data_IF_148554068184
#
_entry.id   IF_148554068184
#
_cell.length_a   1.000
_cell.length_b   1.000
_cell.length_c   1.000
_cell.angle_alpha   90.00
_cell.angle_beta   90.00
_cell.angle_gamma   90.00
#
_symmetry.space_group_name_H-M   'P 1'
#
loop_
_entity.id
_entity.type
_entity.pdbx_description
1 polymer ?
#
# COMPACT_ATOMS: atom_id res chain seq x y z
N UNK A 1 -15.54 2.79 -9.34
CA UNK A 1 -14.42 3.50 -10.17
C UNK A 1 -13.08 3.23 -9.73
N UNK A 2 -12.98 2.09 -8.98
CA UNK A 2 -11.16 1.60 -8.67
C UNK A 2 -11.02 0.04 -9.21
N UNK A 3 -11.11 -0.20 -10.32
CA UNK A 3 -11.11 -1.01 -10.76
C UNK A 3 -9.50 -2.01 -10.83
N UNK A 4 -8.64 -1.38 -11.15
CA UNK A 4 -7.66 -1.46 -11.86
C UNK A 4 -6.52 -0.70 -11.35
N UNK A 5 -5.60 -0.95 -10.43
CA UNK A 5 -4.33 -0.42 -9.96
C UNK A 5 -3.61 -0.05 -10.94
N UNK A 6 -2.38 0.82 -11.11
CA UNK A 6 -1.39 0.97 -12.31
C UNK A 6 -0.38 -0.10 -12.94
N UNK A 7 -0.44 -0.12 -14.15
CA UNK A 7 0.74 -0.88 -14.66
C UNK A 7 2.01 -1.11 -14.37
N UNK A 8 2.55 -1.65 -14.06
CA UNK A 8 4.52 -1.88 -13.91
C UNK A 8 5.04 -0.79 -14.75
N UNK A 9 4.39 -0.69 -16.50
CA UNK A 9 5.14 0.14 -17.11
C UNK A 9 4.73 1.59 -16.85
N UNK A 10 4.00 1.71 -16.13
CA UNK A 10 3.56 3.33 -15.68
C UNK A 10 4.09 2.98 -14.20
N UNK A 11 4.28 2.59 -13.65
CA UNK A 11 5.16 2.65 -11.98
C UNK A 11 6.70 2.76 -12.55
N UNK A 12 7.05 2.15 -13.69
CA UNK A 12 8.32 2.17 -14.07
C UNK A 12 8.81 3.83 -14.25
N UNK A 13 7.77 4.19 -15.64
CA UNK A 13 7.69 5.47 -15.67
C UNK A 13 7.73 6.49 -14.39
N UNK A 14 6.71 6.39 -14.03
CA UNK A 14 6.89 7.57 -12.57
C UNK A 14 7.91 7.63 -11.68
N UNK A 15 8.70 5.89 -11.59
CA UNK A 15 10.05 5.85 -10.97
C UNK A 15 10.96 6.74 -11.43
N UNK A 16 11.11 6.26 -13.00
CA UNK A 16 11.88 7.20 -13.21
C UNK A 16 11.89 8.69 -13.43
N UNK A 17 10.95 9.01 -13.24
CA UNK A 17 10.77 10.35 -13.08
C UNK A 17 10.71 11.28 -11.50
N UNK A 18 10.30 10.70 -10.55
CA UNK A 18 10.63 11.02 -9.07
C UNK A 18 12.34 10.34 -9.05
N UNK A 19 13.02 9.78 -9.73
CA UNK A 19 14.56 9.34 -9.44
C UNK A 19 15.21 10.87 -10.13
N UNK A 20 14.71 11.33 -11.53
CA UNK A 20 15.18 12.39 -11.95
C UNK A 20 14.73 14.08 -11.35
N UNK A 21 13.80 14.11 -10.58
CA UNK A 21 13.74 14.90 -9.37
C UNK A 21 14.60 14.78 -8.22
N UNK A 22 15.03 13.51 -7.69
CA UNK A 22 15.15 13.39 -6.36
C UNK A 22 17.11 13.84 -7.04
N UNK A 23 17.60 13.80 -8.36
CA UNK A 23 18.65 13.93 -8.90
C UNK A 23 19.12 15.41 -8.74
N UNK A 24 17.89 15.99 -9.08
CA UNK A 24 17.72 17.43 -9.89
C UNK A 24 18.05 18.38 -8.54
N UNK A 25 17.43 17.39 -7.15
CA UNK A 25 17.05 18.55 -5.99
C UNK A 25 18.75 18.05 -5.29
N UNK A 26 19.23 17.44 -5.51
CA UNK A 26 20.33 16.76 -4.86
C UNK A 26 21.63 17.00 -5.35
N UNK A 27 21.94 17.44 -6.47
CA UNK A 27 22.64 17.60 -7.54
C UNK A 27 23.77 16.45 -8.03
N UNK A 28 22.99 15.20 -7.28
CA UNK A 28 23.48 13.99 -8.14
C UNK A 28 23.48 13.69 -9.24
N UNK A 29 24.95 13.05 -9.43
CA UNK A 29 25.19 12.48 -11.06
C UNK A 29 24.31 11.57 -11.34
N UNK A 30 24.53 11.54 -12.84
CA UNK A 30 23.29 10.61 -13.67
C UNK A 30 24.02 9.26 -13.50
N UNK A 31 24.57 9.11 -13.25
CA UNK A 31 25.38 7.63 -13.12
C UNK A 31 25.43 7.25 -11.43
N UNK A 32 25.24 7.90 -10.41
CA UNK A 32 25.69 7.32 -9.22
C UNK A 32 24.11 6.57 -8.67
N UNK A 33 24.39 5.81 -7.56
CA UNK A 33 22.93 5.03 -7.39
C UNK A 33 22.12 5.86 -6.67
N UNK A 34 20.71 5.72 -7.10
CA UNK A 34 19.44 6.55 -6.36
C UNK A 34 18.58 6.30 -5.27
N UNK A 35 19.21 4.87 -4.93
CA UNK A 35 18.51 4.43 -3.96
C UNK A 35 18.96 5.10 -2.47
N UNK A 36 20.18 5.11 -2.01
CA UNK A 36 20.40 5.96 -0.98
C UNK A 36 20.35 7.84 -1.08
N UNK A 37 19.84 8.30 -1.89
CA UNK A 37 19.62 9.65 -2.28
C UNK A 37 18.24 9.70 -1.93
N UNK A 38 17.20 8.35 -2.37
CA UNK A 38 15.88 9.06 -2.20
C UNK A 38 15.52 8.14 -0.71
N UNK A 39 16.76 7.70 -0.22
CA UNK A 39 16.46 7.32 1.29
C UNK A 39 16.87 8.69 2.14
N UNK A 40 17.85 9.07 2.25
CA UNK A 40 18.27 10.33 2.65
C UNK A 40 17.14 11.29 2.30
N UNK A 41 16.62 11.85 1.69
CA UNK A 41 15.35 12.24 1.19
C UNK A 41 14.18 11.71 1.89
N UNK A 42 14.56 11.05 2.36
CA UNK A 42 13.05 10.69 3.20
C UNK A 42 12.31 9.78 2.22
N UNK A 43 12.18 10.07 0.64
CA UNK A 43 11.46 9.81 -0.36
C UNK A 43 11.23 8.17 -0.41
N UNK A 44 9.54 7.62 -0.53
CA UNK A 44 9.29 6.15 -0.40
C UNK A 44 9.52 6.00 -2.63
N UNK A 45 10.34 5.19 -2.64
CA UNK A 45 10.23 4.45 -3.91
C UNK A 45 8.12 4.60 -4.25
N UNK A 46 7.84 4.67 -5.96
CA UNK A 46 6.85 4.71 -6.70
C UNK A 46 5.84 3.60 -6.18
N UNK A 47 6.65 2.25 -6.30
CA UNK A 47 5.63 1.45 -5.63
C UNK A 47 5.15 1.74 -4.21
N UNK A 48 6.28 1.94 -2.98
CA UNK A 48 5.95 1.69 -2.11
C UNK A 48 4.58 3.06 -1.72
N UNK A 49 4.64 4.13 -2.84
CA UNK A 49 3.56 5.39 -2.34
C UNK A 49 2.20 4.43 -3.20
N UNK A 50 1.93 3.81 -3.88
CA UNK A 50 0.84 3.27 -4.11
C UNK A 50 0.23 2.14 -3.05
N UNK A 51 0.96 1.43 -2.73
CA UNK A 51 1.19 0.65 -1.68
C UNK A 51 0.41 1.74 -0.42
N UNK A 52 1.26 2.67 0.41
CA UNK A 52 1.02 3.70 0.86
C UNK A 52 -0.51 3.95 0.56
N UNK A 53 -1.08 4.41 -0.47
CA UNK A 53 -2.20 5.20 -0.79
C UNK A 53 -3.28 4.24 -0.74
N UNK A 54 -3.25 2.54 -1.05
CA UNK A 54 -4.46 1.50 -1.04
C UNK A 54 -4.53 1.19 0.61
N UNK A 55 -3.33 0.93 1.10
CA UNK A 55 -3.41 0.91 2.60
C UNK A 55 -4.19 1.87 3.14
N UNK A 56 -4.11 3.15 3.21
CA UNK A 56 -5.07 4.34 3.52
C UNK A 56 -5.86 4.04 3.16
N UNK A 57 -7.00 3.75 2.05
CA UNK A 57 -8.26 3.64 1.52
C UNK A 57 -8.84 2.67 2.19
N UNK A 58 -8.18 1.60 2.68
CA UNK A 58 -8.68 -0.01 3.26
C UNK A 58 -8.78 0.68 4.52
N UNK A 59 -7.58 1.27 5.38
CA UNK A 59 -7.95 1.78 6.76
C UNK A 59 -9.30 2.62 6.91
N UNK A 60 -9.22 3.47 5.82
CA UNK A 60 -10.48 4.43 6.10
C UNK A 60 -11.77 3.72 5.56
N UNK A 61 -11.80 2.49 4.58
CA UNK A 61 -13.11 1.89 4.55
C UNK A 61 -13.51 1.02 5.50
N UNK A 62 -12.45 -0.12 6.54
CA UNK A 62 -12.89 -0.60 7.90
C UNK A 62 -13.14 0.10 8.53
N UNK A 63 -13.13 1.25 8.73
CA UNK A 63 -13.05 2.25 10.01
C UNK A 63 -14.35 3.37 8.98
N UNK A 64 -15.26 2.89 8.49
CA UNK A 64 -16.49 3.75 8.33
C UNK A 64 -16.16 5.33 7.59
N UNK A 65 -15.36 5.25 7.35
CA UNK A 65 -14.49 6.74 6.86
C UNK A 65 -14.38 7.06 4.94
N UNK A 66 -14.84 5.64 4.12
CA UNK A 66 -14.39 5.73 2.42
C UNK A 66 -15.79 5.72 2.37
N UNK A 67 -16.31 5.78 1.43
CA UNK A 67 -17.53 5.76 0.48
C UNK A 67 -17.85 4.24 0.51
N UNK A 68 -19.49 4.14 0.68
CA UNK A 68 -19.46 2.56 0.26
C UNK A 68 -19.31 1.93 -0.63
N UNK A 69 -18.85 2.09 -2.05
CA UNK A 69 -18.46 1.59 -3.26
C UNK A 69 -16.81 1.08 -2.88
N UNK A 70 -16.22 1.88 -2.00
CA UNK A 70 -14.98 1.41 -1.66
C UNK A 70 -14.72 0.06 -0.62
N UNK A 71 -15.71 0.49 0.32
CA UNK A 71 -16.21 -0.64 1.58
C UNK A 71 -16.80 -1.82 1.21
N UNK A 72 -17.50 -1.51 0.11
CA UNK A 72 -18.16 -2.85 -0.08
C UNK A 72 -17.40 -3.78 -1.52
N UNK A 73 -15.83 -3.09 -1.55
CA UNK A 73 -15.36 -4.03 -2.79
C UNK A 73 -14.12 -4.61 -1.63
N UNK A 74 -14.20 -4.52 -0.18
CA UNK A 74 -13.41 -5.11 0.38
C UNK A 74 -14.57 -6.47 0.98
N UNK A 75 -14.23 -7.79 1.98
CA UNK A 75 -14.79 -7.88 2.66
C UNK A 75 -13.66 -8.63 3.82
N UNK A 76 -14.31 -8.82 5.16
CA UNK A 76 -14.09 -9.00 6.35
C UNK A 76 -13.97 -10.04 6.57
N UNK A 77 -12.35 -10.70 6.70
CA UNK A 77 -12.17 -12.25 7.31
C UNK A 77 -13.44 -12.67 8.29
N UNK A 78 -14.05 -13.61 7.84
CA UNK A 78 -15.16 -14.37 8.75
C UNK A 78 -14.38 -15.87 9.21
N UNK A 79 -13.35 -16.09 10.37
CA UNK A 79 -13.54 -17.64 10.13
C UNK A 79 -14.74 -18.78 10.92
N UNK A 80 -14.44 -19.53 10.29
CA UNK A 80 -15.46 -20.70 10.51
C UNK A 80 -15.80 -21.15 12.16
N UNK A 81 -14.15 -20.73 12.76
CA UNK A 81 -14.35 -21.17 14.50
C UNK A 81 -13.75 -19.88 14.73
N UNK A 82 -14.29 -19.96 15.88
CA UNK A 82 -13.53 -19.10 16.70
C UNK A 82 -12.05 -18.87 17.22
N UNK A 83 -11.08 -18.29 16.29
CA UNK A 83 -9.30 -18.60 16.21
C UNK A 83 -9.04 -17.05 16.75
N UNK A 84 -7.94 -17.32 17.27
CA UNK A 84 -7.05 -15.93 17.63
C UNK A 84 -6.81 -15.02 16.66
N UNK A 85 -6.59 -15.23 15.21
CA UNK A 85 -6.94 -14.77 13.85
C UNK A 85 -8.43 -14.18 13.29
N UNK A 86 -9.16 -14.28 14.72
CA UNK A 86 -11.01 -13.51 14.32
C UNK A 86 -10.60 -12.02 14.66
N UNK A 87 -9.89 -11.50 16.07
CA UNK A 87 -9.62 -10.22 16.36
C UNK A 87 -8.08 -9.93 15.69
N UNK A 88 -7.68 -10.20 14.57
CA UNK A 88 -6.68 -9.87 14.11
C UNK A 88 -7.07 -8.63 12.72
N UNK A 89 -7.98 -8.25 12.27
CA UNK A 89 -8.60 -7.25 11.40
C UNK A 89 -8.19 -7.61 10.12
N UNK A 90 -8.34 -8.64 9.61
CA UNK A 90 -7.72 -9.42 8.17
C UNK A 90 -9.25 -9.46 7.24
N UNK A 91 -8.56 -9.23 6.34
CA UNK A 91 -9.47 -9.08 5.12
C UNK A 91 -9.83 -10.36 4.24
N UNK A 92 -10.47 -10.98 3.77
CA UNK A 92 -10.94 -11.54 3.48
C UNK A 92 -10.08 -11.49 1.64
N UNK A 93 -9.45 -13.02 1.16
CA UNK A 93 -8.63 -12.40 -0.38
C UNK A 93 -9.68 -13.25 -0.88
N UNK A 94 -10.18 -12.68 -2.48
CA UNK A 94 -10.37 -13.87 -3.34
C UNK A 94 -9.55 -14.63 -3.50
N UNK A 95 -10.25 -15.94 -4.25
CA UNK A 95 -9.03 -17.08 -4.26
C UNK A 95 -8.85 -17.01 -5.62
N UNK A 96 -9.21 -16.24 -6.72
CA UNK A 96 -8.88 -16.32 -7.83
C UNK A 96 -8.98 -14.35 -7.77
N UNK A 97 -7.90 -14.12 -9.00
CA UNK A 97 -8.39 -12.58 -9.16
C UNK A 97 -9.16 -12.10 -10.41
N UNK A 98 -9.87 -11.13 -10.73
CA UNK A 98 -10.81 -10.94 -11.39
C UNK A 98 -10.41 -10.80 -13.00
N UNK A 99 -10.95 -11.82 -13.90
CA UNK A 99 -10.20 -12.48 -15.33
C UNK A 99 -9.76 -10.92 -16.40
N UNK A 100 -10.67 -10.02 -16.11
CA UNK A 100 -9.84 -8.43 -16.82
C UNK A 100 -8.73 -7.84 -16.19
N UNK A 101 -8.94 -7.95 -14.95
CA UNK A 101 -7.71 -7.15 -14.61
C UNK A 101 -6.68 -7.69 -13.39
N UNK A 102 -6.79 -8.79 -13.45
CA UNK A 102 -5.93 -9.92 -13.02
C UNK A 102 -5.84 -8.91 -11.30
N UNK A 103 -4.45 -9.58 -10.98
CA UNK A 103 -3.84 -9.10 -9.54
C UNK A 103 -4.04 -7.81 -8.62
N UNK A 104 -3.95 -6.78 -10.32
CA UNK A 104 -3.87 -5.34 -9.97
C UNK A 104 -5.16 -4.92 -9.10
N UNK A 105 -6.42 -5.86 -9.29
CA UNK A 105 -7.42 -5.23 -8.82
C UNK A 105 -7.73 -4.60 -7.54
N UNK A 106 -8.15 -3.82 -7.36
CA UNK A 106 -8.34 -3.29 -5.74
C UNK A 106 -8.48 -4.15 -4.96
N UNK A 107 -10.03 -4.97 -5.27
CA UNK A 107 -10.24 -6.30 -4.13
C UNK A 107 -9.52 -7.64 -3.93
N UNK A 108 -8.27 -7.43 -4.55
CA UNK A 108 -7.54 -8.55 -4.68
C UNK A 108 -6.53 -8.06 -3.85
N UNK A 109 -5.44 -7.12 -4.69
CA UNK A 109 -4.67 -6.48 -4.46
C UNK A 109 -4.37 -5.49 -3.15
N UNK A 110 -5.55 -4.66 -2.46
CA UNK A 110 -5.74 -4.47 -1.38
C UNK A 110 -5.97 -5.31 -0.08
N UNK A 111 -6.50 -6.50 0.12
CA UNK A 111 -6.73 -7.11 1.09
C UNK A 111 -4.87 -7.86 1.36
N UNK A 112 -4.49 -8.54 0.29
CA UNK A 112 -3.14 -9.00 0.29
C UNK A 112 -2.41 -8.31 0.91
N UNK A 113 -1.98 -6.87 0.74
CA UNK A 113 -1.57 -5.75 1.17
C UNK A 113 -2.15 -5.46 2.80
N UNK A 114 -3.10 -5.00 2.85
CA UNK A 114 -3.87 -5.09 4.21
C UNK A 114 -3.16 -6.36 5.11
N UNK A 115 -3.48 -7.73 4.92
CA UNK A 115 -3.11 -8.49 5.69
C UNK A 115 -1.40 -9.15 6.03
N UNK A 116 -0.71 -8.61 5.14
CA UNK A 116 0.66 -8.25 5.42
C UNK A 116 1.38 -7.33 6.04
N UNK A 117 0.43 -6.22 6.79
CA UNK A 117 0.67 -5.40 7.97
C UNK A 117 1.11 -5.94 8.91
N UNK A 118 1.70 -5.77 9.86
CA UNK A 118 2.23 -5.82 11.36
C UNK A 118 0.38 -5.50 12.17
N UNK A 119 0.11 -6.33 13.09
CA UNK A 119 -1.51 -6.06 13.60
C UNK A 119 -1.18 -5.11 14.24
N UNK A 120 0.23 -4.25 15.01
CA UNK A 120 0.11 -2.94 15.71
C UNK A 120 -0.06 -1.82 14.87
N UNK A 121 0.09 -1.77 13.70
CA UNK A 121 -0.37 -0.90 12.30
C UNK A 121 -1.81 -1.46 11.87
N UNK A 122 -1.96 -2.28 11.98
CA UNK A 122 -3.80 -2.48 11.48
C UNK A 122 -4.80 -1.56 12.36
N UNK A 123 -4.31 -2.05 13.80
CA UNK A 123 -5.03 -1.76 15.29
C UNK A 123 -4.50 -0.28 15.69
N UNK A 124 -4.19 0.61 14.62
CA UNK A 124 -3.94 2.13 14.94
C UNK A 124 -5.25 2.38 15.43
N UNK A 125 -5.67 3.42 16.10
CA UNK A 125 -6.49 4.18 16.81
C UNK A 125 -7.32 5.42 15.87
N UNK A 126 -6.11 6.09 15.30
CA UNK A 126 -6.44 7.06 14.24
C UNK A 126 -5.82 6.83 12.75
N UNK A 127 -6.50 8.10 11.94
CA UNK A 127 -5.67 7.93 10.48
C UNK A 127 -3.98 8.79 10.84
N UNK A 128 -4.32 9.39 11.54
CA UNK A 128 -2.92 9.83 11.51
C UNK A 128 -1.57 8.92 12.01
N UNK A 129 -2.09 8.11 12.95
CA UNK A 129 -1.11 7.56 14.01
C UNK A 129 -0.72 6.08 12.65
N UNK A 130 -1.51 5.65 11.96
CA UNK A 130 -1.80 4.87 10.90
C UNK A 130 -0.69 5.08 9.85
N UNK A 131 -0.75 6.31 9.34
CA UNK A 131 0.44 7.29 8.19
C UNK A 131 1.46 7.30 8.81
N UNK A 132 1.26 7.43 9.93
CA UNK A 132 2.72 7.66 10.67
C UNK A 132 3.78 6.35 10.41
N UNK A 133 2.95 5.74 11.18
CA UNK A 133 3.51 3.90 11.63
C UNK A 133 3.50 3.26 10.20
N UNK A 134 2.65 3.50 9.22
CA UNK A 134 2.50 2.60 7.73
C UNK A 134 3.58 3.18 6.97
N UNK A 135 3.89 4.93 7.24
CA UNK A 135 5.37 5.22 6.38
C UNK A 135 6.44 4.79 6.53
N UNK A 136 6.85 4.72 8.43
CA UNK A 136 8.01 4.06 8.66
C UNK A 136 8.17 3.02 8.63
N UNK A 137 7.05 1.62 8.27
CA UNK A 137 7.48 0.39 8.09
C UNK A 137 7.21 0.26 6.57
N UNK A 138 6.71 1.03 5.66
CA UNK A 138 7.45 1.06 4.33
C UNK A 138 8.67 1.25 3.87
N UNK A 139 8.76 2.65 4.50
CA UNK A 139 9.95 3.05 4.62
C UNK A 139 11.83 2.06 4.57
N UNK A 140 11.07 1.46 5.74
CA UNK A 140 12.00 0.66 6.32
C UNK A 140 11.89 -0.67 5.79
N UNK A 141 10.78 -1.11 4.76
CA UNK A 141 11.21 -2.50 3.56
C UNK A 141 11.81 -1.79 2.19
N UNK A 142 11.29 -0.70 2.26
CA UNK A 142 12.36 -0.19 0.79
C UNK A 142 13.59 0.16 0.73
N UNK A 143 14.26 0.24 2.25
CA UNK A 143 15.85 0.70 2.32
C UNK A 143 16.62 -0.13 3.62
N UNK A 144 15.93 -0.95 3.74
CA UNK A 144 16.56 -1.55 5.05
C UNK A 144 17.01 -3.65 4.41
#
# INVERSE_FOLDING_TARGET
MVHQLLTKKSIEKLQLIQNSAARLLTKTRKREHITPVLAELHWLPVSYRIDFKVLLLVFKAVNGLAPCYIADALSSYTPARALRSADAGLLRIPDAPPKRIGESAFSYYAPKRWNALPQHIRKAESIDIFKRQLKTYLFNQAYT
#
